data_IF_018141532137
#
_entry.id   IF_018141532137
#
_cell.length_a   1.000
_cell.length_b   1.000
_cell.length_c   1.000
_cell.angle_alpha   90.00
_cell.angle_beta   90.00
_cell.angle_gamma   90.00
#
_symmetry.space_group_name_H-M   'P 1'
#
loop_
_entity.id
_entity.type
_entity.pdbx_description
1 polymer ?
#
# COMPACT_ATOMS: atom_id res chain seq x y z
N UNK A 1 9.40 -10.91 -5.02
CA UNK A 1 8.20 -10.98 -4.69
C UNK A 1 8.09 -9.38 -4.65
N UNK A 2 7.11 -8.46 -4.88
CA UNK A 2 6.69 -7.38 -5.06
C UNK A 2 4.97 -7.04 -4.46
N UNK A 3 5.67 -5.89 -3.80
CA UNK A 3 5.27 -5.57 -2.21
C UNK A 3 4.08 -4.23 -2.54
N UNK A 4 2.76 -4.29 -2.33
CA UNK A 4 2.04 -3.16 -2.06
C UNK A 4 1.36 -2.91 -0.95
N UNK A 5 1.92 -1.54 -0.52
CA UNK A 5 1.26 -1.15 0.45
C UNK A 5 0.54 -0.30 0.95
N UNK A 6 -0.46 -0.30 1.99
CA UNK A 6 -2.18 0.71 2.20
C UNK A 6 -1.31 1.20 3.73
N UNK A 7 -1.21 2.31 3.85
CA UNK A 7 -0.88 2.59 4.65
C UNK A 7 -1.99 4.66 5.22
N UNK A 8 -2.17 4.33 6.72
CA UNK A 8 -2.74 5.61 6.52
C UNK A 8 -2.11 6.93 7.67
N UNK A 9 -0.43 6.24 8.31
CA UNK A 9 0.03 6.56 9.14
C UNK A 9 1.30 6.89 9.28
N UNK A 10 1.93 6.76 10.24
CA UNK A 10 3.97 7.02 10.32
C UNK A 10 4.16 6.03 9.63
N UNK A 11 3.71 4.68 9.19
CA UNK A 11 4.38 3.66 8.17
C UNK A 11 5.33 3.32 8.80
N UNK A 12 5.73 2.92 10.37
CA UNK A 12 7.17 2.80 10.94
C UNK A 12 7.08 1.21 10.49
N UNK A 13 5.85 0.47 10.48
CA UNK A 13 5.84 -1.52 10.26
C UNK A 13 6.46 -1.27 8.83
N UNK A 14 6.05 -0.44 7.96
CA UNK A 14 5.93 -0.61 6.56
C UNK A 14 7.50 -0.19 5.99
N UNK A 15 8.17 0.95 7.23
CA UNK A 15 9.94 0.97 7.03
C UNK A 15 10.52 -0.27 7.75
N UNK A 16 9.97 -1.34 8.65
CA UNK A 16 10.60 -2.29 8.70
C UNK A 16 10.65 -3.23 7.91
N UNK A 17 9.88 -3.42 6.94
CA UNK A 17 9.68 -4.32 5.47
C UNK A 17 10.31 -3.82 4.94
N UNK A 18 10.67 -2.84 4.30
CA UNK A 18 11.09 -2.03 3.38
C UNK A 18 12.84 -1.98 3.74
N UNK A 19 13.22 -2.33 4.88
CA UNK A 19 14.67 -2.03 5.78
C UNK A 19 14.95 -3.58 5.77
N UNK A 20 13.96 -4.33 5.62
CA UNK A 20 14.41 -6.11 5.12
C UNK A 20 14.43 -6.17 4.36
N UNK A 21 13.99 -6.12 3.32
CA UNK A 21 13.94 -6.29 1.63
C UNK A 21 15.55 -5.40 1.28
N UNK A 22 15.61 -4.12 1.51
CA UNK A 22 16.62 -3.98 1.43
C UNK A 22 18.85 -4.70 1.58
N UNK A 23 17.81 -5.19 3.06
CA UNK A 23 18.91 -5.78 3.70
C UNK A 23 19.16 -7.26 3.11
N UNK A 24 18.43 -7.60 1.90
CA UNK A 24 18.12 -9.10 1.58
C UNK A 24 17.85 -10.48 2.62
N UNK A 25 17.04 -9.85 3.94
CA UNK A 25 16.58 -10.61 4.74
C UNK A 25 14.99 -11.01 4.43
N UNK A 26 14.75 -10.57 3.59
CA UNK A 26 13.31 -11.09 2.79
C UNK A 26 13.53 -10.36 1.40
N UNK A 27 13.19 -11.86 0.51
CA UNK A 27 13.34 -12.02 -1.00
C UNK A 27 12.02 -11.17 -1.30
N UNK A 28 11.94 -10.05 -1.08
CA UNK A 28 10.79 -9.29 -2.05
C UNK A 28 11.26 -7.47 -1.97
N UNK A 29 10.04 -7.01 -3.10
CA UNK A 29 10.42 -5.47 -3.59
C UNK A 29 9.25 -4.43 -3.03
N UNK A 30 9.49 -3.62 -2.61
CA UNK A 30 8.52 -2.85 -1.97
C UNK A 30 8.12 -1.81 -3.23
N UNK A 31 7.24 -2.06 -4.38
CA UNK A 31 6.76 -1.31 -5.53
C UNK A 31 5.78 -0.45 -5.55
N UNK A 32 5.47 0.06 -4.35
CA UNK A 32 4.12 1.06 -4.24
C UNK A 32 3.97 1.11 -2.94
N UNK A 33 3.43 2.29 -2.26
CA UNK A 33 2.85 2.84 -1.32
C UNK A 33 1.40 3.48 -1.75
N UNK A 34 0.50 3.16 -0.84
CA UNK A 34 -0.88 4.10 -1.38
C UNK A 34 -1.07 4.42 0.37
N UNK A 35 -1.51 5.65 0.47
CA UNK A 35 -2.10 6.39 1.33
C UNK A 35 -3.78 6.95 1.13
N UNK A 36 -4.14 6.96 2.36
CA UNK A 36 -5.72 7.20 2.63
C UNK A 36 -5.67 8.99 2.66
N UNK A 37 -4.35 9.65 3.27
CA UNK A 37 -3.92 10.86 4.10
C UNK A 37 -2.43 11.32 3.18
N UNK A 38 -2.80 12.71 2.64
CA UNK A 38 -1.84 13.10 1.67
C UNK A 38 -0.88 13.40 2.72
N UNK A 39 -0.99 13.73 3.82
CA UNK A 39 0.33 14.27 5.19
C UNK A 39 0.86 12.86 5.77
N UNK A 40 0.74 11.63 5.45
CA UNK A 40 1.11 10.51 6.22
C UNK A 40 2.89 10.58 5.97
N UNK A 41 2.99 9.74 7.33
CA UNK A 41 4.82 9.74 7.08
C UNK A 41 4.99 8.58 6.52
N UNK A 42 4.18 7.47 5.67
CA UNK A 42 4.31 6.26 4.81
C UNK A 42 4.49 7.35 4.08
N UNK A 43 4.02 8.29 3.06
CA UNK A 43 4.43 8.75 1.96
C UNK A 43 5.32 9.84 1.83
N UNK A 44 6.24 10.01 2.78
CA UNK A 44 7.57 10.80 3.29
C UNK A 44 8.83 9.98 3.34
N UNK A 45 7.96 8.53 3.58
CA UNK A 45 9.37 7.16 3.75
C UNK A 45 8.98 6.66 2.72
N UNK A 46 8.15 6.62 1.61
CA UNK A 46 8.18 6.16 0.16
C UNK A 46 8.95 6.93 -0.59
N UNK A 47 8.95 8.34 -0.38
CA UNK A 47 9.73 9.57 -0.72
C UNK A 47 11.20 9.17 -1.14
N UNK A 48 11.30 9.61 0.48
CA UNK A 48 13.18 8.84 0.62
C UNK A 48 13.64 7.29 0.45
N UNK A 49 12.78 6.35 0.16
CA UNK A 49 13.25 5.52 -0.37
C UNK A 49 12.80 5.55 -2.04
N UNK A 50 12.69 6.10 -2.53
CA UNK A 50 12.42 6.48 -3.74
C UNK A 50 11.43 5.31 -4.27
N UNK A 51 10.61 4.86 -3.88
CA UNK A 51 9.29 4.33 -4.00
C UNK A 51 8.26 4.99 -4.76
N UNK A 52 7.49 4.20 -5.79
CA UNK A 52 6.54 5.17 -5.94
C UNK A 52 5.45 5.56 -5.10
N UNK A 53 4.61 6.39 -4.97
CA UNK A 53 3.51 6.74 -4.05
C UNK A 53 2.23 7.43 -4.77
N UNK A 54 1.03 6.77 -4.27
CA UNK A 54 -0.37 7.55 -4.54
C UNK A 54 -1.35 7.97 -3.21
N UNK A 55 -1.78 8.83 -3.24
CA UNK A 55 -2.83 9.63 -2.07
C UNK A 55 -4.03 9.06 -2.92
N UNK A 56 -4.72 8.11 -2.18
CA UNK A 56 -6.04 7.78 -2.86
C UNK A 56 -6.74 7.65 -1.82
N UNK A 57 -7.84 8.76 -1.57
CA UNK A 57 -9.06 8.66 -0.45
C UNK A 57 -10.21 9.29 -0.73
N UNK A 58 -11.45 9.39 0.08
CA UNK A 58 -12.50 9.91 0.09
C UNK A 58 -13.10 11.28 -0.99
N UNK A 59 -11.21 12.09 -0.74
CA UNK A 59 -11.25 13.58 -1.16
C UNK A 59 -11.15 13.47 -2.86
N UNK A 60 -10.24 12.52 -2.85
CA UNK A 60 -9.35 12.14 -4.46
C UNK A 60 -10.86 11.40 -5.07
N UNK A 61 -11.50 10.59 -4.67
CA UNK A 61 -12.41 9.48 -5.21
C UNK A 61 -13.38 9.61 -4.38
N UNK A 62 -14.13 10.23 -4.37
CA UNK A 62 -16.00 10.60 -3.65
C UNK A 62 -16.51 8.97 -3.08
N UNK A 63 -16.59 8.72 -4.60
CA UNK A 63 -17.33 7.24 -4.72
C UNK A 63 -16.77 6.08 -4.03
N UNK A 64 -17.15 5.69 -3.52
CA UNK A 64 -15.98 3.95 -2.57
C UNK A 64 -16.00 3.24 -3.41
N UNK A 65 -17.01 2.91 -4.13
CA UNK A 65 -16.47 2.35 -5.38
C UNK A 65 -15.48 2.30 -6.84
N UNK A 66 -15.18 3.77 -7.08
CA UNK A 66 -14.25 4.12 -8.00
C UNK A 66 -12.88 4.49 -6.88
N UNK A 67 -12.72 4.73 -5.66
CA UNK A 67 -11.70 4.69 -4.70
C UNK A 67 -11.40 3.20 -4.45
N UNK A 68 -11.73 2.33 -4.64
CA UNK A 68 -11.49 0.77 -4.64
C UNK A 68 -11.10 0.59 -6.04
N UNK A 69 -11.32 1.04 -7.12
CA UNK A 69 -10.92 0.32 -8.40
C UNK A 69 -9.65 1.27 -8.55
N UNK A 70 -9.70 2.55 -8.18
CA UNK A 70 -8.30 3.24 -8.36
C UNK A 70 -7.00 2.09 -7.44
N UNK A 71 -7.50 2.00 -5.98
CA UNK A 71 -6.57 1.00 -5.57
C UNK A 71 -6.33 0.10 -6.08
N UNK A 72 -7.18 -0.75 -6.85
CA UNK A 72 -6.76 -1.98 -7.46
C UNK A 72 -6.34 -1.53 -8.56
N UNK A 73 -6.14 -0.61 -9.60
CA UNK A 73 -5.66 -0.17 -10.48
C UNK A 73 -3.97 -0.01 -10.57
N UNK A 74 -4.16 0.88 -9.52
CA UNK A 74 -2.41 1.02 -8.61
C UNK A 74 -1.74 0.01 -8.87
N UNK A 75 -2.10 -1.03 -7.75
CA UNK A 75 -1.85 -1.63 -7.17
C UNK A 75 -1.58 -3.14 -8.67
N UNK A 76 -2.31 -3.65 -9.28
CA UNK A 76 -1.97 -4.14 -10.49
C UNK A 76 -0.98 -3.28 -11.64
N UNK A 77 -1.19 -2.34 -11.94
CA UNK A 77 -0.23 -1.51 -12.99
C UNK A 77 1.60 -1.71 -11.78
N UNK A 78 1.60 -1.67 -11.12
CA UNK A 78 2.64 -2.03 -10.18
C UNK A 78 3.24 -3.15 -9.90
N UNK A 79 2.24 -4.57 -11.12
CA UNK A 79 2.93 -5.95 -10.65
C UNK A 79 2.46 -6.37 -9.12
N UNK A 80 1.82 -6.34 -8.32
CA UNK A 80 1.76 -6.41 -6.90
C UNK A 80 1.53 -8.18 -6.80
N UNK A 81 2.19 -8.84 -5.89
CA UNK A 81 2.06 -9.80 -5.58
C UNK A 81 0.61 -9.57 -4.74
N UNK A 82 1.61 -9.19 -3.63
CA UNK A 82 0.97 -9.25 -2.08
C UNK A 82 0.83 -7.94 -1.53
N UNK A 83 -0.59 -7.47 -0.69
CA UNK A 83 -0.68 -6.50 -0.38
C UNK A 83 -0.60 -6.41 1.36
N UNK A 84 0.48 -5.29 1.47
CA UNK A 84 0.57 -5.22 3.21
C UNK A 84 0.06 -3.53 3.76
N UNK A 85 -1.00 -4.15 4.88
CA UNK A 85 -1.85 -3.17 5.26
C UNK A 85 -0.92 -2.72 6.73
N UNK A 86 0.18 -1.73 6.67
CA UNK A 86 0.60 -1.33 8.10
C UNK A 86 -0.13 -0.27 8.32
N UNK A 87 -0.87 -0.36 9.05
CA UNK A 87 -1.72 0.58 9.43
C UNK A 87 -2.16 1.57 9.13
N UNK A 88 -3.56 0.72 7.83
CA UNK A 88 -4.54 1.86 7.10
C UNK A 88 -5.76 1.56 8.04
N UNK A 89 -6.59 2.52 7.57
CA UNK A 89 -7.22 2.90 8.54
C UNK A 89 -8.85 2.98 7.89
N UNK A 90 -8.75 2.19 6.78
CA UNK A 90 -9.95 2.14 5.76
C UNK A 90 -10.09 0.75 5.54
N UNK A 91 -11.23 -0.10 5.47
CA UNK A 91 -11.95 -1.10 4.58
C UNK A 91 -11.65 -1.03 3.53
N UNK A 92 -10.80 -2.32 3.29
CA UNK A 92 -10.78 -2.24 1.67
C UNK A 92 -12.25 -2.73 1.24
N UNK A 93 -12.46 -2.22 -0.21
CA UNK A 93 -13.42 -2.63 -1.07
C UNK A 93 -13.28 -3.94 -1.52
N UNK A 94 -14.68 -4.35 -1.84
CA UNK A 94 -14.74 -6.11 -2.52
C UNK A 94 -13.48 -6.08 -3.72
N UNK A 95 -13.65 -5.19 -4.79
CA UNK A 95 -12.88 -5.36 -6.03
C UNK A 95 -11.26 -5.90 -5.96
N UNK A 96 -10.95 -4.83 -4.45
CA UNK A 96 -9.60 -4.78 -4.33
C UNK A 96 -9.05 -6.42 -3.74
N UNK A 97 -10.53 -6.60 -2.27
CA UNK A 97 -10.26 -8.04 -2.14
C UNK A 97 -10.27 -9.06 -3.00
N UNK A 98 -11.19 -9.01 -3.75
CA UNK A 98 -11.43 -10.60 -4.80
C UNK A 98 -10.59 -10.46 -5.32
N UNK A 99 -9.76 -9.60 -6.31
CA UNK A 99 -8.62 -9.50 -6.85
C UNK A 99 -7.02 -10.05 -5.92
N UNK A 100 -7.01 -9.56 -4.84
CA UNK A 100 -6.06 -10.05 -4.54
C UNK A 100 -6.27 -11.16 -2.81
N UNK A 101 -7.57 -12.02 -3.42
CA UNK A 101 -7.73 -12.94 -2.47
C UNK A 101 -6.47 -13.87 -1.41
N UNK A 102 -6.47 -13.99 -0.42
CA UNK A 102 -5.47 -14.91 0.30
C UNK A 102 -3.95 -14.14 0.41
N UNK A 103 -4.27 -12.94 -0.76
CA UNK A 103 -2.84 -11.91 -0.57
C UNK A 103 -3.01 -10.33 -0.35
N UNK A 104 -3.64 -10.90 1.20
CA UNK A 104 -3.51 -9.78 1.38
C UNK A 104 -3.10 -10.12 2.96
N UNK A 105 -2.19 -9.17 3.94
CA UNK A 105 -1.43 -9.30 5.12
C UNK A 105 -1.97 -7.89 5.61
N UNK A 106 -2.62 -8.31 6.76
CA UNK A 106 -2.63 -7.22 8.09
C UNK A 106 -1.79 -7.49 9.19
N UNK A 107 -1.05 -6.00 9.60
CA UNK A 107 0.12 -6.04 10.23
C UNK A 107 -1.18 -5.28 11.93
N UNK A 108 -1.96 -6.41 13.01
CA UNK A 108 -2.55 -5.93 14.29
C UNK A 108 -2.19 -5.54 15.42
#
# INVERSE_FOLDING_TARGET
>A
MRLGFLASHNGTNMQAIIDACKQGRLDAESCVVISNNSKSGAIGRAKKEGIPYRHLSGKTHPDPEELDRAILAVLKSHDVDLVILAGYMKKIGPATLDAFNNRILNIH
#
